data_IF_031790746309
#
_entry.id   IF_031790746309
#
_cell.length_a   1.000
_cell.length_b   1.000
_cell.length_c   1.000
_cell.angle_alpha   90.00
_cell.angle_beta   90.00
_cell.angle_gamma   90.00
#
_symmetry.space_group_name_H-M   'P 1'
#
loop_
_entity.id
_entity.type
_entity.pdbx_description
1 polymer ?
#
# COMPACT_ATOMS: atom_id res chain seq x y z
N UNK A 1 -6.77 -12.75 -53.47
CA UNK A 1 -7.22 -11.39 -51.76
C UNK A 1 -6.62 -12.00 -50.74
N UNK A 2 -5.51 -12.10 -49.88
CA UNK A 2 -5.37 -13.21 -48.87
C UNK A 2 -3.64 -13.01 -48.14
N UNK A 3 -3.83 -11.06 -48.53
CA UNK A 3 -2.51 -10.74 -47.59
C UNK A 3 -2.99 -9.48 -47.02
N UNK A 4 -4.48 -9.25 -46.90
CA UNK A 4 -5.15 -8.29 -45.86
C UNK A 4 -5.29 -8.90 -44.24
N UNK A 5 -5.18 -10.24 -43.86
CA UNK A 5 -4.95 -11.03 -42.75
C UNK A 5 -3.80 -10.77 -42.04
N UNK A 6 -2.74 -10.31 -42.78
CA UNK A 6 -1.15 -10.55 -41.91
C UNK A 6 -1.04 -9.27 -41.32
N UNK A 7 -1.77 -7.93 -41.08
CA UNK A 7 -1.57 -6.81 -40.16
C UNK A 7 -2.64 -6.57 -39.69
N UNK A 8 -3.56 -7.26 -38.60
CA UNK A 8 -4.20 -7.74 -37.43
C UNK A 8 -2.82 -6.61 -36.64
N UNK A 9 -3.38 -5.76 -36.16
CA UNK A 9 -2.15 -5.88 -34.44
C UNK A 9 -2.60 -6.08 -33.85
N UNK A 10 -1.79 -7.41 -33.39
CA UNK A 10 -2.22 -8.04 -32.23
C UNK A 10 -1.73 -7.12 -30.82
N UNK A 11 -2.40 -6.43 -30.63
CA UNK A 11 -2.46 -5.69 -29.24
C UNK A 11 -2.60 -6.48 -27.99
N UNK A 12 -1.24 -7.03 -27.82
CA UNK A 12 -1.78 -7.51 -26.70
C UNK A 12 -2.27 -7.22 -25.57
N UNK A 13 -3.23 -7.14 -25.05
CA UNK A 13 -3.60 -6.68 -23.66
C UNK A 13 -2.46 -7.19 -22.69
N UNK A 14 -1.61 -6.78 -22.22
CA UNK A 14 -1.60 -7.45 -20.63
C UNK A 14 -2.54 -7.63 -19.32
N UNK A 15 -2.29 -8.50 -19.33
CA UNK A 15 -2.85 -9.46 -18.15
C UNK A 15 -2.66 -8.51 -16.65
N UNK A 16 -3.69 -7.65 -15.96
CA UNK A 16 -3.37 -7.34 -14.56
C UNK A 16 -3.88 -8.19 -13.68
N UNK A 17 -3.46 -8.33 -12.36
CA UNK A 17 -4.03 -8.62 -11.17
C UNK A 17 -5.71 -7.67 -10.88
N UNK A 18 -6.27 -8.09 -10.83
CA UNK A 18 -7.29 -7.43 -10.06
C UNK A 18 -8.10 -7.69 -8.66
N UNK A 19 -8.02 -6.75 -7.70
CA UNK A 19 -8.42 -6.73 -6.33
C UNK A 19 -8.56 -5.60 -5.74
N UNK A 20 -9.19 -5.55 -4.61
CA UNK A 20 -8.96 -4.58 -3.18
C UNK A 20 -8.86 -5.27 -1.61
N UNK A 21 -8.32 -5.11 -1.26
CA UNK A 21 -8.51 -4.94 0.33
C UNK A 21 -9.90 -4.73 0.58
N UNK A 22 -10.23 -5.55 1.63
CA UNK A 22 -11.50 -5.41 2.03
C UNK A 22 -11.56 -3.59 3.01
N UNK A 23 -11.10 -3.31 3.55
CA UNK A 23 -10.42 -1.89 4.38
C UNK A 23 -10.39 -0.92 3.28
N UNK A 24 -9.77 -0.90 2.30
CA UNK A 24 -9.51 0.13 0.83
C UNK A 24 -11.00 0.22 0.15
N UNK A 25 -11.92 -0.90 0.37
CA UNK A 25 -12.76 -0.76 -0.23
C UNK A 25 -13.94 -0.18 0.22
N UNK A 26 -14.77 -0.17 1.72
CA UNK A 26 -14.97 0.09 2.88
C UNK A 26 -14.53 1.82 3.26
N UNK A 27 -13.37 2.39 2.80
CA UNK A 27 -13.16 3.23 3.02
C UNK A 27 -12.78 4.23 1.64
N UNK A 28 -13.14 3.84 0.44
CA UNK A 28 -12.83 3.97 -0.89
C UNK A 28 -13.09 5.61 -0.97
N UNK A 29 -14.06 6.13 -0.45
CA UNK A 29 -14.22 8.00 -0.79
C UNK A 29 -12.95 8.49 0.69
N UNK A 30 -13.26 8.15 1.92
CA UNK A 30 -12.49 8.58 2.62
C UNK A 30 -11.42 9.02 2.27
N UNK A 31 -10.39 7.64 1.60
CA UNK A 31 -9.69 7.80 0.77
C UNK A 31 -9.41 8.83 -0.31
N UNK A 32 -10.59 9.53 -0.97
CA UNK A 32 -9.95 10.48 -1.87
C UNK A 32 -10.02 9.73 -3.14
N UNK A 33 -10.35 8.54 -3.48
CA UNK A 33 -10.12 7.69 -4.69
C UNK A 33 -11.52 8.13 -5.16
N UNK A 34 -11.64 8.60 -7.06
CA UNK A 34 -12.21 8.27 -7.86
C UNK A 34 -13.22 7.37 -7.59
N UNK A 35 -14.60 7.71 -7.65
CA UNK A 35 -15.69 6.85 -7.92
C UNK A 35 -15.91 6.81 -9.35
N UNK A 36 -15.71 5.70 -10.21
CA UNK A 36 -16.40 5.64 -11.40
C UNK A 36 -17.46 4.59 -11.76
N UNK A 37 -19.01 4.87 -12.12
CA UNK A 37 -19.73 4.08 -12.34
C UNK A 37 -19.40 3.04 -13.58
N UNK A 38 -19.10 1.64 -12.91
CA UNK A 38 -19.19 0.44 -13.43
C UNK A 38 -17.68 -0.54 -13.29
N UNK A 39 -17.55 0.27 -12.14
CA UNK A 39 -16.31 -0.84 -11.69
C UNK A 39 -16.64 -2.04 -10.72
N UNK A 40 -16.81 -3.06 -11.38
CA UNK A 40 -16.45 -4.28 -10.51
C UNK A 40 -14.98 -4.51 -9.67
N UNK A 41 -14.87 -4.33 -8.60
CA UNK A 41 -13.48 -4.12 -8.14
C UNK A 41 -13.74 -5.44 -6.97
N UNK A 42 -13.49 -6.59 -6.81
CA UNK A 42 -13.78 -7.81 -5.29
C UNK A 42 -12.89 -7.31 -4.56
N UNK A 43 -13.72 -7.40 -3.19
CA UNK A 43 -12.93 -7.46 -2.15
C UNK A 43 -12.57 -8.63 -1.66
N UNK A 44 -10.75 -9.00 -1.44
CA UNK A 44 -10.51 -9.78 -1.49
C UNK A 44 -9.46 -9.69 -0.49
N UNK A 45 -9.52 -10.00 0.54
CA UNK A 45 -8.20 -10.46 1.22
C UNK A 45 -6.71 -10.52 1.31
N UNK A 46 -6.91 -11.44 0.53
CA UNK A 46 -5.88 -11.98 -0.70
C UNK A 46 -5.15 -10.98 -1.67
N UNK A 47 -5.74 -9.67 -1.39
CA UNK A 47 -5.12 -8.47 -1.98
C UNK A 47 -3.96 -7.79 -1.40
N UNK A 48 -3.85 -8.69 0.09
CA UNK A 48 -2.69 -8.05 0.70
C UNK A 48 -1.52 -8.87 0.72
N UNK A 49 -1.87 -10.00 0.23
CA UNK A 49 -0.78 -11.20 0.10
C UNK A 49 -0.22 -11.55 -1.68
N UNK A 50 0.77 -10.83 -1.63
CA UNK A 50 1.11 -11.37 -3.64
C UNK A 50 1.30 -12.36 -4.00
N UNK A 51 1.23 -13.43 -3.32
CA UNK A 51 1.17 -15.15 -3.33
C UNK A 51 -0.21 -15.70 -3.58
N UNK A 52 -1.14 -15.03 -3.23
CA UNK A 52 -2.39 -15.50 -3.08
C UNK A 52 -3.32 -14.60 -3.87
N UNK A 53 -3.03 -14.15 -5.09
CA UNK A 53 -3.26 -13.03 -5.78
C UNK A 53 -3.85 -14.06 -7.23
N UNK A 54 -5.10 -14.25 -7.18
CA UNK A 54 -6.04 -14.50 -8.00
C UNK A 54 -7.14 -13.93 -9.14
N UNK A 55 -7.59 -12.94 -8.96
CA UNK A 55 -8.07 -11.91 -9.59
C UNK A 55 -7.60 -11.27 -10.37
N UNK A 56 -7.64 -11.69 -11.88
CA UNK A 56 -7.14 -11.02 -13.18
C UNK A 56 -8.22 -9.85 -14.15
N UNK A 57 -7.92 -9.59 -15.23
CA UNK A 57 -8.37 -8.37 -16.07
C UNK A 57 -7.64 -8.46 -16.92
N UNK A 58 -8.01 -8.15 -18.19
CA UNK A 58 -7.59 -8.22 -19.40
C UNK A 58 -6.61 -6.77 -19.80
N UNK A 59 -5.63 -5.96 -19.24
CA UNK A 59 -5.48 -4.52 -19.77
C UNK A 59 -4.74 -3.97 -21.10
N UNK A 60 -5.18 -2.71 -21.52
CA UNK A 60 -4.81 -2.56 -22.69
C UNK A 60 -3.74 -0.89 -22.46
N UNK A 61 -3.60 -0.90 -21.24
CA UNK A 61 -3.18 0.34 -20.08
C UNK A 61 -1.87 0.06 -19.21
N UNK A 62 -0.90 0.68 -18.28
CA UNK A 62 -0.17 -0.27 -17.55
C UNK A 62 -0.97 -0.72 -16.37
N UNK A 63 -0.29 -1.50 -15.81
CA UNK A 63 -1.29 -2.45 -14.81
C UNK A 63 -0.88 -1.26 -13.64
N UNK A 64 -1.76 -1.52 -12.49
CA UNK A 64 -1.65 -0.18 -11.63
C UNK A 64 -1.77 -0.92 -10.31
N UNK A 65 -0.86 -0.08 -9.18
CA UNK A 65 -1.29 -0.75 -7.54
C UNK A 65 -1.24 0.62 -7.08
N UNK A 66 -2.16 0.53 -5.80
CA UNK A 66 -2.20 1.42 -4.67
C UNK A 66 -2.21 0.83 -3.81
N UNK A 67 -0.92 1.44 -2.60
CA UNK A 67 -0.45 1.29 -1.34
C UNK A 67 -1.24 2.34 -0.40
N UNK A 68 -1.90 1.68 0.65
CA UNK A 68 -2.18 2.78 1.54
C UNK A 68 -1.60 1.97 2.60
N UNK A 69 -0.95 3.26 3.47
CA UNK A 69 0.09 3.14 4.45
C UNK A 69 -0.65 4.18 5.40
N UNK A 70 -0.48 3.83 6.76
CA UNK A 70 -0.85 4.91 8.09
C UNK A 70 0.16 5.32 8.20
N UNK A 71 0.31 7.03 8.45
CA UNK A 71 1.07 7.56 8.72
C UNK A 71 1.20 8.24 9.88
N UNK A 72 1.73 7.52 11.30
CA UNK A 72 2.15 8.03 12.78
C UNK A 72 0.89 7.47 13.82
N UNK A 73 1.11 7.34 14.93
CA UNK A 73 0.06 6.19 16.18
C UNK A 73 1.15 5.30 15.56
N UNK A 74 0.36 4.34 16.44
CA UNK A 74 0.43 2.89 16.76
C UNK A 74 0.71 1.68 15.67
N UNK A 75 0.22 2.53 14.70
CA UNK A 75 -0.06 1.95 13.13
C UNK A 75 0.63 2.21 11.87
N UNK A 76 2.04 3.32 12.53
CA UNK A 76 2.83 4.04 11.79
C UNK A 76 3.40 3.03 10.43
N UNK A 77 4.05 3.49 9.09
CA UNK A 77 4.19 2.61 8.33
C UNK A 77 3.49 1.11 7.99
N UNK A 78 2.25 0.63 8.45
CA UNK A 78 2.03 -0.23 8.19
C UNK A 78 1.11 0.05 6.43
N UNK A 79 0.89 -1.19 6.19
CA UNK A 79 0.31 -1.24 4.59
C UNK A 79 -1.48 -1.56 5.19
N UNK A 80 -2.04 -0.60 5.21
CA UNK A 80 -3.76 -1.03 5.63
C UNK A 80 -4.56 -1.26 4.40
N UNK A 81 -4.54 -0.48 3.25
CA UNK A 81 -5.20 -1.31 2.19
C UNK A 81 -4.03 -1.36 0.71
N UNK A 82 -4.70 -2.23 0.18
CA UNK A 82 -4.08 -2.59 -1.06
C UNK A 82 -4.80 -2.73 -2.30
N UNK A 83 -4.95 -1.45 -3.32
CA UNK A 83 -6.33 -1.94 -4.88
C UNK A 83 -5.32 -2.23 -6.02
N UNK A 84 -5.27 -3.13 -6.80
CA UNK A 84 -4.23 -3.72 -7.85
C UNK A 84 -5.49 -3.39 -8.75
N UNK A 85 -5.70 -3.14 -10.10
CA UNK A 85 -6.37 -3.12 -10.96
C UNK A 85 -5.58 -2.59 -12.26
N UNK A 86 -6.13 -2.85 -13.62
CA UNK A 86 -5.58 -1.47 -14.92
C UNK A 86 -5.85 -0.44 -14.93
N UNK A 87 -5.03 0.52 -15.38
CA UNK A 87 -5.31 1.89 -15.39
C UNK A 87 -6.00 2.20 -16.08
N UNK A 88 -7.43 2.45 -16.16
CA UNK A 88 -8.22 3.22 -17.28
C UNK A 88 -8.44 4.25 -16.47
N UNK A 89 -9.02 4.77 -15.02
CA UNK A 89 -9.84 5.74 -14.28
C UNK A 89 -8.44 6.94 -13.97
N UNK A 90 -8.13 6.57 -13.33
CA UNK A 90 -7.27 7.51 -12.41
C UNK A 90 -6.36 8.52 -13.26
N UNK A 91 -6.57 10.15 -13.68
CA UNK A 91 -5.39 11.06 -14.05
C UNK A 91 -4.34 11.10 -14.00
N UNK A 92 -3.84 10.20 -14.41
CA UNK A 92 -2.20 10.35 -14.39
C UNK A 92 -1.80 8.46 -14.64
N UNK A 93 -1.00 8.02 -15.60
CA UNK A 93 -0.87 8.45 -17.13
C UNK A 93 -1.23 7.01 -17.67
N UNK A 94 -1.91 7.39 -19.13
CA UNK A 94 -2.37 6.57 -19.50
C UNK A 94 -1.03 5.81 -20.26
N UNK A 95 0.30 6.40 -20.31
CA UNK A 95 1.61 5.24 -20.69
C UNK A 95 2.40 5.88 -19.76
N UNK A 96 3.19 4.67 -19.64
CA UNK A 96 4.68 5.14 -18.81
C UNK A 96 5.52 6.00 -19.37
N UNK A 97 6.47 6.64 -18.79
CA UNK A 97 7.58 7.66 -19.44
C UNK A 97 8.26 6.95 -20.36
N UNK A 98 8.63 7.99 -21.55
CA UNK A 98 9.78 6.65 -22.42
C UNK A 98 11.11 6.13 -21.20
N UNK A 99 11.17 4.65 -21.59
CA UNK A 99 12.33 4.31 -20.93
C UNK A 99 12.28 3.74 -19.94
N UNK A 100 11.37 4.00 -19.36
CA UNK A 100 10.66 2.64 -17.63
C UNK A 100 9.64 1.66 -17.69
N UNK A 101 10.10 1.23 -17.21
CA UNK A 101 9.12 -0.32 -17.04
C UNK A 101 7.76 -0.24 -15.95
N UNK A 102 8.16 1.04 -14.89
CA UNK A 102 7.84 1.05 -13.91
C UNK A 102 7.70 2.75 -13.12
N UNK A 103 6.26 3.20 -12.92
CA UNK A 103 6.62 4.35 -12.10
C UNK A 103 5.50 4.62 -10.72
N UNK A 104 6.10 5.23 -9.69
CA UNK A 104 5.32 5.19 -8.41
C UNK A 104 5.25 6.93 -7.99
N UNK A 105 4.28 7.24 -8.08
CA UNK A 105 3.89 8.21 -6.94
C UNK A 105 3.14 8.38 -5.80
N UNK A 106 3.67 8.88 -4.69
CA UNK A 106 3.78 9.11 -3.43
C UNK A 106 3.41 10.21 -2.86
N UNK A 107 1.37 10.17 -2.08
CA UNK A 107 0.56 11.16 -1.68
C UNK A 107 0.10 10.75 -0.40
N UNK A 108 1.01 11.79 0.12
CA UNK A 108 0.49 11.77 1.72
C UNK A 108 -0.89 12.53 1.95
N UNK A 109 -1.41 12.51 2.54
CA UNK A 109 -3.32 12.74 3.06
C UNK A 109 -3.81 12.60 4.21
N UNK A 110 -4.58 13.60 4.87
CA UNK A 110 -5.36 13.51 5.85
C UNK A 110 -6.73 13.28 5.97
N UNK A 111 -7.38 12.23 6.46
CA UNK A 111 -8.15 11.53 5.85
C UNK A 111 -9.61 12.35 6.74
N UNK A 112 -10.85 12.59 6.40
CA UNK A 112 -11.78 12.85 7.40
C UNK A 112 -11.86 12.99 8.84
N UNK A 113 -11.09 12.07 9.40
CA UNK A 113 -11.40 11.55 10.10
C UNK A 113 -9.77 11.46 11.10
N UNK A 114 -9.07 12.99 10.77
CA UNK A 114 -7.61 13.37 11.34
C UNK A 114 -6.92 12.26 11.05
N UNK A 115 -7.18 11.14 10.45
CA UNK A 115 -5.98 10.09 9.86
C UNK A 115 -5.45 10.07 9.12
N UNK A 116 -3.82 10.42 9.42
CA UNK A 116 -2.64 10.47 8.05
C UNK A 116 -2.43 9.18 7.36
N UNK A 117 -2.37 9.64 6.18
CA UNK A 117 -2.65 8.22 5.18
C UNK A 117 -1.30 8.44 4.16
N UNK A 118 -0.35 7.88 3.90
CA UNK A 118 0.55 7.75 2.46
C UNK A 118 -0.15 6.69 1.43
N UNK A 119 -0.42 7.75 0.45
CA UNK A 119 -0.88 7.08 -0.56
C UNK A 119 0.41 6.52 -1.93
N UNK A 120 0.46 5.29 -2.25
CA UNK A 120 1.40 5.12 -3.39
C UNK A 120 0.82 4.59 -4.53
N UNK A 121 0.71 5.19 -5.50
CA UNK A 121 0.60 5.15 -6.96
C UNK A 121 1.44 4.32 -7.57
N UNK A 122 1.22 3.06 -7.78
CA UNK A 122 2.63 2.24 -8.77
C UNK A 122 1.99 2.04 -9.78
N UNK A 123 2.65 2.09 -11.15
CA UNK A 123 2.14 1.83 -12.46
C UNK A 123 3.18 0.84 -13.35
N UNK A 124 3.05 0.03 -14.00
CA UNK A 124 4.10 -0.76 -14.69
C UNK A 124 3.52 -1.27 -16.34
N UNK A 125 4.36 -2.25 -16.39
CA UNK A 125 3.91 -2.55 -18.40
C UNK A 125 4.82 -3.83 -18.03
N UNK A 126 3.70 -4.94 -18.88
CA UNK A 126 3.92 -6.39 -18.80
C UNK A 126 2.54 -7.21 -17.85
N UNK A 127 2.99 -8.52 -18.47
CA UNK A 127 1.70 -9.40 -17.68
C UNK A 127 2.49 -9.01 -16.37
N UNK A 128 1.24 -9.20 -15.15
CA UNK A 128 0.83 -9.71 -13.93
C UNK A 128 2.06 -8.76 -12.85
N UNK A 129 2.79 -7.46 -13.84
CA UNK A 129 3.87 -6.43 -12.83
C UNK A 129 3.12 -5.96 -11.89
N UNK A 130 1.82 -5.65 -11.85
CA UNK A 130 1.47 -5.61 -10.16
C UNK A 130 1.57 -6.43 -9.34
N UNK A 131 1.53 -7.53 -9.18
CA UNK A 131 1.64 -8.73 -8.14
C UNK A 131 3.27 -8.41 -7.80
N UNK A 132 4.15 -8.84 -8.49
CA UNK A 132 5.56 -8.83 -8.23
C UNK A 132 6.07 -7.83 -8.42
N UNK A 133 6.12 -7.00 -6.80
CA UNK A 133 6.98 -5.45 -6.46
C UNK A 133 6.34 -4.84 -5.14
N UNK A 134 5.36 -5.45 -4.24
CA UNK A 134 5.27 -4.89 -3.15
C UNK A 134 5.99 -5.11 -2.03
N UNK A 135 7.13 -6.11 -2.06
CA UNK A 135 7.88 -6.83 -1.38
C UNK A 135 9.01 -5.61 -0.90
N UNK A 136 9.73 -4.59 -1.82
CA UNK A 136 10.35 -3.55 -1.28
C UNK A 136 9.46 -2.16 -0.48
N UNK A 137 8.30 -2.24 -0.69
CA UNK A 137 7.64 -1.36 0.64
C UNK A 137 7.66 -2.62 2.03
N UNK A 138 7.18 -3.27 1.71
CA UNK A 138 7.02 -4.18 3.02
C UNK A 138 9.03 -4.33 3.65
N UNK A 139 9.83 -4.28 3.10
CA UNK A 139 10.90 -4.06 2.97
C UNK A 139 11.10 -2.83 4.25
N UNK A 140 10.97 -1.62 3.52
CA UNK A 140 11.02 0.15 4.06
C UNK A 140 10.04 0.19 5.10
N UNK A 141 8.67 -0.64 5.19
CA UNK A 141 8.34 -0.61 6.49
C UNK A 141 9.35 -1.39 7.62
N UNK A 142 9.40 -2.90 7.59
CA UNK A 142 10.31 -2.93 8.36
C UNK A 142 11.73 -2.75 9.09
N UNK A 143 12.38 -1.75 8.19
CA UNK A 143 13.78 -1.39 8.19
C UNK A 143 13.48 0.00 9.26
N UNK A 144 12.03 0.77 9.62
CA UNK A 144 11.63 1.89 10.40
C UNK A 144 11.32 1.73 11.70
N UNK A 145 11.42 0.61 11.86
CA UNK A 145 11.93 0.45 13.46
C UNK A 145 11.77 -1.04 14.26
N UNK A 146 12.62 -1.31 15.59
CA UNK A 146 13.56 -0.06 16.24
C UNK A 146 14.46 -0.26 16.83
N UNK A 147 15.44 0.66 16.61
CA UNK A 147 16.93 0.89 16.92
C UNK A 147 16.31 1.45 18.23
N UNK A 148 17.24 0.71 19.25
CA UNK A 148 16.73 1.63 20.93
C UNK A 148 15.72 2.09 21.69
N UNK A 149 15.16 0.78 22.42
CA UNK A 149 14.30 1.36 23.65
C UNK A 149 15.71 2.01 24.69
N UNK A 150 15.83 2.91 24.88
CA UNK A 150 16.87 3.64 25.35
C UNK A 150 16.61 3.15 27.36
N UNK A 151 17.95 2.50 27.85
CA UNK A 151 17.82 1.85 29.14
C UNK A 151 17.44 2.81 30.62
N UNK A 152 17.60 4.01 30.02
CA UNK A 152 17.80 4.86 31.39
C UNK A 152 16.71 5.60 31.60
N UNK A 153 15.39 5.08 31.23
CA UNK A 153 14.05 5.28 31.90
C UNK A 153 13.44 4.09 33.15
N UNK A 154 14.20 2.90 32.60
CA UNK A 154 13.30 2.15 33.52
C UNK A 154 13.94 1.94 35.41
N UNK A 155 15.10 2.38 34.97
CA UNK A 155 16.35 2.39 36.43
C UNK A 155 15.85 3.46 37.24
N UNK A 156 14.71 4.81 37.15
CA UNK A 156 14.30 5.75 37.90
C UNK A 156 13.61 5.53 38.98
N UNK A 157 12.65 4.22 38.62
CA UNK A 157 11.48 4.51 39.36
C UNK A 157 11.78 3.37 40.38
N UNK A 158 12.70 2.33 40.32
CA UNK A 158 12.88 1.27 41.68
C UNK A 158 14.05 2.27 42.44
N UNK A 159 14.39 3.39 42.08
CA UNK A 159 15.51 4.19 43.13
C UNK A 159 14.14 4.88 44.58
N UNK A 160 12.77 5.04 43.70
CA UNK A 160 12.17 6.02 44.91
C UNK A 160 11.56 5.51 45.83
N UNK A 161 11.34 4.63 45.32
CA UNK A 161 10.75 3.10 46.27
C UNK A 161 11.46 2.73 47.70
N UNK A 162 12.64 2.06 47.28
CA UNK A 162 13.64 2.07 48.43
C UNK A 162 14.05 3.40 49.64
N UNK A 163 13.78 4.52 48.67
CA UNK A 163 14.38 5.86 49.90
C UNK A 163 12.92 6.00 50.57
N UNK A 164 11.45 5.37 49.83
CA UNK A 164 10.49 5.78 51.31
C UNK A 164 10.34 4.77 52.47
N UNK A 165 10.66 3.26 52.03
CA UNK A 165 10.95 1.98 53.02
C UNK A 165 12.00 2.26 54.03
N UNK A 166 13.00 2.72 53.94
CA UNK A 166 14.03 3.01 54.69
C UNK A 166 13.83 4.25 55.86
N UNK A 167 12.96 5.17 55.42
CA UNK A 167 12.56 6.49 56.09
C UNK A 167 11.52 6.16 57.13
N UNK A 168 10.45 5.16 57.09
CA UNK A 168 9.54 4.51 57.78
C UNK A 168 10.26 3.46 58.52
N UNK A 169 11.34 2.69 58.55
CA UNK A 169 11.80 1.92 59.51
C UNK A 169 12.84 2.46 60.78
N UNK A 170 13.62 3.31 60.51
CA UNK A 170 13.84 4.32 61.11
C UNK A 170 13.39 5.20 62.54
N UNK A 171 12.03 5.48 62.21
CA UNK A 171 11.25 5.85 63.52
C UNK A 171 9.92 5.09 63.89
N UNK A 172 10.34 3.98 63.98
CA UNK A 172 10.00 2.97 64.77
C UNK A 172 10.61 2.25 66.57
#
# INVERSE_FOLDING_TARGET
MLILFLFLPTAFAAMCYQCASELALINWSRYGLPHAYGDSMIADDACLDDERLTGHVPCSAPCMTINITAVGGKHDGKVIGVIRDCQTYFRSPKSLPEGTTRMCRHSERVTLRNQRINMTFCYCHGAFCNGSGSAHLRRTALRRQPAARDPSLANQHYSMWFSLVFIAWAMS
#
